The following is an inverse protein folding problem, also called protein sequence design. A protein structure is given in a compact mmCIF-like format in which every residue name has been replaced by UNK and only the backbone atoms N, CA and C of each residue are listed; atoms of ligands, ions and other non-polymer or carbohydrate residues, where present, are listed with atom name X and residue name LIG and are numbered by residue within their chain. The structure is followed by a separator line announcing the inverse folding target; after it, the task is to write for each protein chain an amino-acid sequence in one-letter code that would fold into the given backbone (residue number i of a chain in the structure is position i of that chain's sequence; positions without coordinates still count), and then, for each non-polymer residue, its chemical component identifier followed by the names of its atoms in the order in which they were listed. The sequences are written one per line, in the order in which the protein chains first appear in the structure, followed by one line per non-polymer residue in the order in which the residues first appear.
data_IF_961626765557
#
_entry.id   IF_961626765557
#
_cell.length_a   1.000
_cell.length_b   1.000
_cell.length_c   1.000
_cell.angle_alpha   90.00
_cell.angle_beta   90.00
_cell.angle_gamma   90.00
#
_symmetry.space_group_name_H-M   'P 1'
#
loop_
_entity.id
_entity.type
_entity.pdbx_description
1 polymer ?
#
# COMPACT_ATOMS: atom_id res chain seq x y z
N UNK A 1 -24.13 -35.25 9.77
CA UNK A 1 -23.03 -35.00 10.55
C UNK A 1 -23.40 -33.45 11.27
N UNK A 2 -22.96 -32.64 12.57
CA UNK A 2 -23.08 -31.20 13.03
C UNK A 2 -22.30 -30.45 12.31
N UNK A 3 -21.40 -30.76 11.76
CA UNK A 3 -20.82 -29.25 10.72
C UNK A 3 -21.69 -29.40 9.06
N UNK A 4 -21.96 -30.59 9.14
CA UNK A 4 -22.80 -30.29 7.23
C UNK A 4 -23.91 -29.47 7.64
N UNK A 5 -25.04 -29.48 8.74
CA UNK A 5 -25.90 -28.54 9.20
C UNK A 5 -25.45 -27.44 8.77
N UNK A 6 -24.87 -26.80 9.58
CA UNK A 6 -24.17 -25.54 9.58
C UNK A 6 -23.41 -25.20 8.24
N UNK A 7 -22.79 -26.10 7.53
CA UNK A 7 -22.07 -25.75 5.81
C UNK A 7 -23.40 -25.83 4.80
N UNK A 8 -24.46 -26.20 5.19
CA UNK A 8 -25.72 -26.14 4.38
C UNK A 8 -26.03 -25.23 4.50
N UNK A 9 -26.49 -24.44 5.99
CA UNK A 9 -27.70 -23.40 5.98
C UNK A 9 -26.66 -22.18 5.78
N UNK A 10 -24.98 -22.33 6.12
CA UNK A 10 -24.46 -20.51 5.15
C UNK A 10 -24.18 -20.95 4.31
N UNK A 11 -24.24 -21.81 3.28
CA UNK A 11 -24.49 -21.94 1.97
C UNK A 11 -25.96 -21.23 1.58
N UNK A 12 -26.74 -21.56 2.51
CA UNK A 12 -27.99 -21.08 1.96
C UNK A 12 -28.10 -19.50 2.33
N UNK A 13 -27.52 -19.27 3.41
CA UNK A 13 -27.64 -17.96 3.91
C UNK A 13 -27.17 -16.75 3.07
N UNK A 14 -26.07 -17.36 2.34
CA UNK A 14 -24.78 -16.59 1.59
C UNK A 14 -26.29 -16.80 -0.11
N UNK A 15 -26.52 -17.75 -0.48
CA UNK A 15 -27.27 -17.86 -1.24
C UNK A 15 -28.33 -16.94 -1.44
N UNK A 16 -29.26 -16.40 -0.28
CA UNK A 16 -30.20 -16.14 -0.12
C UNK A 16 -29.84 -14.33 0.06
N UNK A 17 -28.48 -14.45 0.19
CA UNK A 17 -28.35 -12.08 0.42
C UNK A 17 -27.47 -12.28 -0.17
N UNK A 18 -26.75 -13.11 -0.78
CA UNK A 18 -25.44 -12.37 -1.88
C UNK A 18 -25.96 -12.84 -3.50
N UNK A 19 -26.10 -14.27 -3.50
CA UNK A 19 -26.55 -14.92 -5.25
C UNK A 19 -25.48 -15.00 -5.77
N UNK A 20 -24.27 -15.28 -5.26
CA UNK A 20 -22.97 -15.18 -5.77
C UNK A 20 -22.74 -16.61 -6.36
N UNK A 21 -21.90 -16.42 -7.86
CA UNK A 21 -21.38 -17.21 -8.94
C UNK A 21 -20.39 -17.87 -8.77
N UNK A 22 -20.62 -18.35 -7.48
CA UNK A 22 -19.43 -19.74 -7.15
C UNK A 22 -19.73 -20.70 -6.29
N UNK A 23 -19.11 -21.66 -6.53
CA UNK A 23 -19.18 -23.21 -5.88
C UNK A 23 -17.90 -23.98 -5.36
N UNK A 24 -18.91 -24.17 -3.90
CA UNK A 24 -17.68 -25.04 -3.15
C UNK A 24 -17.83 -26.17 -3.84
N UNK A 25 -17.00 -27.10 -3.43
CA UNK A 25 -16.29 -28.78 -3.97
C UNK A 25 -15.72 -29.27 -2.57
N UNK A 26 -15.97 -30.01 -1.61
CA UNK A 26 -15.61 -30.42 -0.91
C UNK A 26 -14.85 -31.74 -1.17
N UNK A 27 -13.83 -31.88 0.03
CA UNK A 27 -12.64 -33.19 -0.11
C UNK A 27 -13.18 -34.66 -0.95
N UNK A 28 -14.66 -34.57 -0.63
CA UNK A 28 -15.44 -36.35 -1.43
C UNK A 28 -16.11 -35.97 -1.87
N UNK A 29 -16.25 -34.88 -2.86
CA UNK A 29 -16.67 -34.37 -4.30
C UNK A 29 -18.35 -33.74 -4.00
N UNK A 30 -18.90 -33.66 -2.61
CA UNK A 30 -19.96 -32.57 -2.47
C UNK A 30 -19.81 -31.64 -2.98
N UNK A 31 -20.91 -31.03 -3.74
CA UNK A 31 -20.80 -29.58 -4.66
C UNK A 31 -22.04 -28.56 -3.93
N UNK A 32 -22.01 -27.35 -3.38
CA UNK A 32 -22.39 -26.27 -3.42
C UNK A 32 -22.41 -24.98 -3.66
N UNK A 33 -23.24 -24.61 -4.10
CA UNK A 33 -23.63 -23.39 -5.00
C UNK A 33 -24.09 -22.54 -3.90
N UNK A 34 -23.76 -21.29 -4.28
CA UNK A 34 -23.38 -19.87 -3.29
C UNK A 34 -24.71 -18.81 -4.16
N UNK A 35 -25.20 -19.56 -5.73
CA UNK A 35 -26.10 -18.67 -6.12
C UNK A 35 -26.60 -19.46 -7.39
N UNK A 36 -27.50 -18.83 -8.40
CA UNK A 36 -28.20 -19.46 -9.32
C UNK A 36 -27.30 -18.96 -10.56
N UNK A 37 -26.71 -20.05 -10.96
CA UNK A 37 -25.74 -19.65 -12.46
C UNK A 37 -25.51 -20.70 -13.17
N UNK A 38 -25.39 -20.42 -14.48
CA UNK A 38 -25.00 -21.52 -15.86
C UNK A 38 -23.67 -22.30 -15.59
N UNK A 39 -22.69 -21.59 -15.32
CA UNK A 39 -21.22 -22.34 -14.73
C UNK A 39 -21.04 -21.45 -13.62
N UNK A 40 -19.80 -21.58 -12.77
CA UNK A 40 -19.07 -20.55 -11.50
C UNK A 40 -18.60 -19.57 -12.03
N UNK A 41 -18.86 -18.49 -11.68
CA UNK A 41 -17.28 -17.72 -12.36
C UNK A 41 -16.01 -17.90 -10.83
N UNK A 42 -16.32 -18.46 -10.09
CA UNK A 42 -15.16 -18.73 -9.58
C UNK A 42 -15.36 -20.29 -8.56
N UNK A 43 -14.74 -21.14 -8.51
CA UNK A 43 -14.74 -22.84 -7.90
C UNK A 43 -13.97 -23.04 -6.69
N UNK A 44 -14.12 -23.15 -5.24
CA UNK A 44 -13.65 -22.61 -4.29
C UNK A 44 -13.05 -24.55 -4.35
N UNK A 45 -12.06 -25.02 -3.76
CA UNK A 45 -11.55 -26.23 -3.75
C UNK A 45 -11.28 -26.68 -2.24
N UNK A 46 -11.97 -27.44 -1.50
CA UNK A 46 -11.95 -27.79 -0.10
C UNK A 46 -10.88 -29.11 -0.11
N UNK A 47 -9.68 -29.27 0.55
CA UNK A 47 -8.71 -30.06 0.69
C UNK A 47 -9.17 -31.20 1.81
N UNK A 48 -9.43 -30.58 2.67
CA UNK A 48 -10.04 -31.49 3.67
C UNK A 48 -10.98 -30.98 4.82
N UNK A 49 -11.23 -31.52 5.64
CA UNK A 49 -12.32 -31.32 6.63
C UNK A 49 -11.50 -29.91 7.91
N UNK A 50 -10.37 -29.58 7.71
CA UNK A 50 -9.18 -28.93 8.62
C UNK A 50 -9.37 -27.45 8.35
N UNK A 51 -10.38 -27.51 7.06
CA UNK A 51 -10.70 -26.18 6.55
C UNK A 51 -12.03 -25.43 6.70
N UNK A 52 -12.28 -26.71 7.74
CA UNK A 52 -13.99 -25.88 7.94
C UNK A 52 -13.68 -24.92 8.98
N UNK A 53 -13.23 -24.35 9.74
CA UNK A 53 -13.30 -23.36 10.69
C UNK A 53 -13.48 -21.84 10.03
N UNK A 54 -12.35 -21.91 8.82
CA UNK A 54 -11.85 -20.78 8.36
C UNK A 54 -13.10 -20.58 7.41
N UNK A 55 -14.24 -21.02 6.71
CA UNK A 55 -15.76 -21.49 5.97
C UNK A 55 -16.65 -20.86 6.88
N UNK A 56 -16.77 -22.00 8.22
CA UNK A 56 -17.87 -21.18 8.94
C UNK A 56 -18.17 -20.08 9.70
N UNK A 57 -16.90 -19.36 9.98
CA UNK A 57 -17.21 -18.21 10.07
C UNK A 57 -16.03 -17.25 9.05
N UNK A 58 -16.36 -17.18 8.02
CA UNK A 58 -15.74 -16.64 6.68
C UNK A 58 -15.95 -14.70 6.98
N UNK A 59 -14.39 -14.61 7.18
CA UNK A 59 -14.27 -13.21 6.84
C UNK A 59 -12.86 -13.22 6.00
N UNK A 60 -12.18 -11.96 5.46
CA UNK A 60 -10.87 -11.53 4.75
C UNK A 60 -10.35 -12.46 5.40
N UNK A 61 -9.63 -12.19 6.14
CA UNK A 61 -8.81 -12.67 7.30
C UNK A 61 -8.87 -14.33 6.82
N UNK A 62 -9.98 -14.86 7.73
CA UNK A 62 -10.17 -16.51 7.24
C UNK A 62 -9.54 -16.83 5.90
N UNK A 63 -10.70 -16.21 5.12
CA UNK A 63 -10.53 -17.01 3.83
C UNK A 63 -9.49 -17.05 3.12
N UNK A 64 -8.71 -15.48 3.26
CA UNK A 64 -7.25 -15.47 2.87
C UNK A 64 -6.01 -16.34 3.84
N UNK A 65 -6.47 -16.68 5.12
CA UNK A 65 -5.50 -17.92 5.69
C UNK A 65 -5.77 -19.22 5.33
N UNK A 66 -6.58 -19.53 5.31
CA UNK A 66 -6.98 -21.09 4.54
C UNK A 66 -6.61 -21.19 3.27
N UNK A 67 -6.79 -20.17 2.02
CA UNK A 67 -5.99 -20.24 0.86
C UNK A 67 -4.25 -19.73 1.01
N UNK A 68 -3.77 -18.95 1.53
CA UNK A 68 -2.35 -19.30 2.35
C UNK A 68 -1.98 -20.15 2.87
N UNK A 69 -2.36 -21.07 3.61
CA UNK A 69 -1.97 -22.45 3.88
C UNK A 69 -2.38 -23.75 3.82
N UNK A 70 -2.81 -22.91 2.06
CA UNK A 70 -3.33 -24.13 1.24
C UNK A 70 -4.61 -25.29 1.86
N UNK A 71 -5.21 -24.83 2.43
CA UNK A 71 -6.27 -25.38 2.91
C UNK A 71 -7.96 -25.36 1.89
N UNK A 72 -7.65 -24.15 1.58
CA UNK A 72 -8.69 -24.36 -0.16
C UNK A 72 -7.63 -23.89 -1.29
N UNK A 73 -7.78 -24.79 -2.48
CA UNK A 73 -7.62 -23.70 -3.39
C UNK A 73 -8.81 -23.25 -4.20
N UNK A 74 -8.35 -22.43 -5.11
CA UNK A 74 -9.20 -21.03 -5.37
C UNK A 74 -9.41 -20.84 -7.38
N UNK A 75 -9.92 -21.53 -7.86
CA UNK A 75 -9.88 -21.42 -9.33
C UNK A 75 -11.21 -20.20 -10.22
N UNK A 76 -10.50 -19.30 -11.49
CA UNK A 76 -11.38 -18.24 -11.61
C UNK A 76 -10.52 -16.91 -11.99
N UNK A 77 -10.86 -16.16 -12.29
CA UNK A 77 -10.71 -15.01 -12.68
C UNK A 77 -10.27 -14.21 -11.13
N UNK A 78 -8.51 -13.69 -11.13
CA UNK A 78 -8.24 -13.21 -9.95
C UNK A 78 -9.15 -12.04 -9.50
N UNK A 79 -9.88 -11.40 -9.82
CA UNK A 79 -10.73 -10.24 -9.75
C UNK A 79 -11.96 -10.96 -9.50
N UNK A 80 -12.64 -11.74 -9.94
CA UNK A 80 -13.48 -12.23 -9.46
C UNK A 80 -13.62 -13.34 -8.00
N UNK A 81 -12.12 -13.94 -8.15
CA UNK A 81 -12.10 -14.39 -6.80
C UNK A 81 -12.06 -13.56 -5.81
N UNK A 82 -11.78 -12.41 -5.83
CA UNK A 82 -11.42 -11.04 -4.99
C UNK A 82 -13.05 -10.78 -4.72
N UNK A 83 -13.68 -10.44 -6.13
CA UNK A 83 -15.33 -10.40 -5.68
C UNK A 83 -16.38 -10.98 -5.26
N UNK A 84 -15.69 -12.40 -5.42
CA UNK A 84 -16.55 -13.31 -4.18
C UNK A 84 -15.94 -13.79 -3.00
N UNK A 85 -15.25 -13.24 -2.27
CA UNK A 85 -14.21 -13.03 -1.04
C UNK A 85 -14.74 -12.14 0.09
N UNK A 86 -14.97 -11.31 -0.89
CA UNK A 86 -15.60 -10.01 -0.30
C UNK A 86 -17.24 -9.71 -0.09
N UNK A 87 -18.02 -10.84 -1.50
CA UNK A 87 -19.13 -11.29 -1.17
C UNK A 87 -19.66 -12.48 0.33
N UNK A 88 -18.57 -13.17 0.39
CA UNK A 88 -18.78 -13.90 1.40
C UNK A 88 -18.42 -13.26 2.79
N UNK A 89 -17.78 -12.47 2.56
CA UNK A 89 -17.94 -11.95 4.29
C UNK A 89 -18.65 -10.73 4.46
N UNK A 90 -19.35 -9.96 3.49
CA UNK A 90 -20.29 -9.44 3.70
C UNK A 90 -21.35 -9.65 3.75
N UNK A 91 -21.68 -11.26 3.61
CA UNK A 91 -23.10 -12.03 3.97
C UNK A 91 -22.79 -12.76 5.34
N UNK A 92 -21.88 -12.58 5.92
CA UNK A 92 -21.81 -12.68 7.14
C UNK A 92 -21.32 -11.85 8.19
N UNK A 93 -21.29 -10.56 7.93
CA UNK A 93 -21.12 -9.61 8.83
C UNK A 93 -22.65 -9.43 9.71
N UNK A 94 -22.78 -9.68 10.59
CA UNK A 94 -23.96 -9.18 11.79
C UNK A 94 -23.53 -7.97 12.50
N UNK A 95 -24.46 -7.34 12.43
CA UNK A 95 -24.19 -5.87 13.81
C UNK A 95 -23.52 -5.53 14.71
N UNK A 96 -23.70 -7.32 15.16
CA UNK A 96 -23.21 -7.61 16.29
C UNK A 96 -21.66 -7.89 16.74
N UNK A 97 -20.72 -7.97 15.35
CA UNK A 97 -19.72 -8.11 15.44
C UNK A 97 -18.46 -6.86 15.29
N UNK A 98 -19.43 -5.71 15.06
CA UNK A 98 -18.91 -4.69 14.96
C UNK A 98 -18.30 -3.94 16.60
N UNK A 99 -18.77 -4.85 17.72
CA UNK A 99 -18.43 -4.57 18.98
C UNK A 99 -17.28 -5.46 19.13
N UNK A 100 -16.54 -6.15 18.97
CA UNK A 100 -15.58 -7.22 19.02
C UNK A 100 -14.03 -6.55 18.38
N UNK A 101 -14.30 -4.98 18.02
CA UNK A 101 -12.97 -4.43 17.36
C UNK A 101 -11.89 -4.29 18.72
N UNK A 102 -10.41 -5.34 18.94
CA UNK A 102 -9.84 -4.73 19.77
C UNK A 102 -8.92 -3.80 19.48
N UNK A 103 -8.81 -2.59 20.04
CA UNK A 103 -7.47 -1.75 19.67
C UNK A 103 -6.60 -2.86 19.76
N UNK A 104 -5.48 -2.75 18.72
CA UNK A 104 -3.95 -3.54 18.83
C UNK A 104 -3.68 -2.12 18.92
N UNK A 105 -2.90 -1.99 20.09
CA UNK A 105 -1.33 -1.52 20.21
C UNK A 105 -0.01 -1.76 19.67
N UNK A 106 0.51 -1.05 19.10
CA UNK A 106 1.70 -2.09 18.65
C UNK A 106 3.20 -0.58 18.92
N UNK A 107 4.06 -1.86 19.48
CA UNK A 107 4.97 -0.88 20.12
C UNK A 107 6.15 -0.35 18.84
N UNK A 108 6.09 0.74 18.35
CA UNK A 108 7.01 0.94 17.57
C UNK A 108 8.57 1.39 18.20
N UNK A 109 9.56 0.56 17.53
CA UNK A 109 10.80 1.54 18.01
C UNK A 109 11.79 1.22 16.95
N UNK A 110 12.50 1.21 16.62
CA UNK A 110 13.73 1.28 15.71
C UNK A 110 14.44 -0.07 15.25
N UNK A 111 14.12 -0.54 16.23
CA UNK A 111 14.53 -2.05 16.19
C UNK A 111 13.25 -2.92 15.90
N UNK A 112 11.87 -2.86 16.11
CA UNK A 112 10.78 -3.61 15.49
C UNK A 112 10.42 -2.85 14.16
N UNK A 113 10.34 -1.94 13.51
CA UNK A 113 10.12 -0.96 12.70
C UNK A 113 11.36 -1.38 11.73
N UNK A 114 12.63 -1.52 11.62
CA UNK A 114 13.41 -2.07 10.93
C UNK A 114 13.45 -3.38 10.57
N UNK A 115 12.61 -4.28 11.81
CA UNK A 115 12.89 -5.62 11.09
C UNK A 115 11.20 -6.04 10.33
N UNK A 116 10.66 -4.81 10.66
CA UNK A 116 9.09 -5.07 9.85
C UNK A 116 9.14 -4.68 8.13
N UNK A 117 9.94 -3.42 8.22
CA UNK A 117 10.57 -3.07 7.11
C UNK A 117 10.85 -4.49 6.33
N UNK A 118 12.46 -4.76 7.04
CA UNK A 118 12.88 -5.85 6.72
C UNK A 118 12.51 -7.09 6.29
N UNK A 119 11.43 -7.70 6.64
CA UNK A 119 10.38 -8.98 6.59
C UNK A 119 9.63 -8.68 5.07
N UNK A 120 8.91 -7.46 4.55
CA UNK A 120 8.18 -6.94 4.18
C UNK A 120 9.16 -6.87 2.38
N UNK A 121 10.12 -6.55 2.48
CA UNK A 121 11.17 -6.37 1.47
C UNK A 121 12.01 -7.57 1.36
N UNK A 122 12.09 -8.47 2.32
CA UNK A 122 12.82 -9.97 2.10
C UNK A 122 12.48 -10.85 1.25
N UNK A 123 11.85 -10.09 0.14
CA UNK A 123 11.93 -10.70 -1.21
C UNK A 123 13.11 -10.03 -2.48
N UNK A 124 13.67 -10.90 -3.09
CA UNK A 124 14.62 -10.51 -4.20
C UNK A 124 14.01 -9.42 -5.03
N UNK A 125 15.26 -8.46 -5.55
CA UNK A 125 14.66 -7.57 -6.67
C UNK A 125 14.25 -7.88 -8.19
N UNK A 126 14.92 -9.21 -8.48
CA UNK A 126 14.01 -10.25 -9.57
C UNK A 126 12.61 -10.12 -9.31
N UNK A 127 12.07 -10.23 -7.83
CA UNK A 127 10.53 -10.94 -7.82
C UNK A 127 9.88 -9.52 -8.36
N UNK A 128 10.50 -8.46 -7.35
CA UNK A 128 9.60 -7.23 -7.72
C UNK A 128 9.73 -6.81 -9.10
N UNK A 129 10.62 -7.06 -10.00
CA UNK A 129 10.55 -6.91 -11.30
C UNK A 129 9.91 -7.33 -12.00
N UNK A 130 9.05 -8.49 -11.95
CA UNK A 130 8.06 -9.00 -12.14
C UNK A 130 6.96 -8.45 -12.81
N UNK A 131 6.50 -7.53 -11.52
CA UNK A 131 5.42 -6.64 -11.50
C UNK A 131 5.26 -5.42 -11.04
N UNK A 132 6.15 -4.73 -11.13
CA UNK A 132 6.74 -3.14 -10.78
C UNK A 132 6.99 -2.55 -12.24
N UNK A 133 6.84 -1.49 -12.49
CA UNK A 133 7.54 -0.79 -13.78
C UNK A 133 8.98 -0.72 -13.85
N UNK A 134 9.66 -0.32 -14.87
CA UNK A 134 11.06 -0.59 -15.23
C UNK A 134 12.28 0.17 -14.03
N UNK A 135 11.01 1.60 -13.64
CA UNK A 135 11.77 1.76 -12.26
C UNK A 135 11.96 0.96 -10.80
N UNK A 136 10.86 0.53 -10.92
CA UNK A 136 10.73 -0.52 -9.97
C UNK A 136 9.99 0.51 -8.87
N UNK A 137 9.32 1.56 -9.07
CA UNK A 137 8.05 2.38 -8.04
C UNK A 137 6.76 1.73 -7.39
N UNK A 138 7.36 1.51 -6.23
CA UNK A 138 6.62 0.46 -5.41
C UNK A 138 5.94 1.16 -4.32
N UNK A 139 4.81 2.30 -5.13
CA UNK A 139 3.81 3.18 -4.61
C UNK A 139 2.96 3.39 -5.50
N UNK A 140 1.53 4.46 -5.42
CA UNK A 140 0.94 4.82 -6.38
C UNK A 140 1.15 5.58 -7.14
N UNK A 141 0.39 5.00 -8.84
CA UNK A 141 1.40 5.73 -9.79
C UNK A 141 -0.05 7.49 -9.63
N UNK A 142 0.18 8.10 -10.95
CA UNK A 142 -0.47 8.93 -11.22
C UNK A 142 -0.84 9.26 -12.56
N UNK A 143 -1.99 8.61 -12.88
CA UNK A 143 -3.17 8.83 -14.26
C UNK A 143 -3.60 10.22 -14.76
N UNK A 144 -2.57 10.88 -15.31
CA UNK A 144 -3.40 12.48 -15.60
C UNK A 144 -4.66 12.38 -16.48
N UNK A 145 -4.88 10.65 -17.27
CA UNK A 145 -5.82 11.27 -18.59
C UNK A 145 -6.51 9.67 -18.01
N UNK A 146 -6.11 8.92 -17.37
CA UNK A 146 -6.43 7.54 -16.93
C UNK A 146 -6.46 6.60 -17.97
N UNK A 147 -5.82 6.14 -19.11
CA UNK A 147 -5.39 5.59 -20.01
C UNK A 147 -3.32 5.14 -20.42
N UNK A 148 -2.65 6.06 -19.23
CA UNK A 148 -1.68 5.56 -19.38
C UNK A 148 -0.79 4.23 -19.14
N UNK A 149 0.19 3.87 -19.61
CA UNK A 149 1.36 2.44 -18.94
C UNK A 149 1.02 2.84 -18.06
N UNK A 150 1.83 1.90 -16.82
CA UNK A 150 2.02 2.01 -15.29
C UNK A 150 3.94 2.96 -15.57
N UNK A 151 4.06 2.82 -16.13
CA UNK A 151 5.83 3.44 -16.35
C UNK A 151 5.52 4.90 -16.46
N UNK A 152 5.41 5.24 -17.86
CA UNK A 152 4.16 6.66 -17.82
C UNK A 152 3.65 7.09 -16.67
N UNK A 153 2.92 6.84 -16.19
CA UNK A 153 1.76 7.01 -14.82
C UNK A 153 3.02 7.36 -13.42
N UNK A 154 4.00 6.30 -13.30
CA UNK A 154 5.01 6.34 -12.66
C UNK A 154 5.86 7.55 -12.67
N UNK A 155 6.36 8.17 -13.62
CA UNK A 155 7.33 9.06 -14.23
C UNK A 155 6.53 10.18 -13.64
N UNK A 156 4.84 10.70 -14.15
CA UNK A 156 4.34 11.41 -13.99
C UNK A 156 3.74 11.43 -12.45
N UNK A 157 3.89 10.59 -11.50
CA UNK A 157 3.61 11.08 -9.89
C UNK A 157 4.71 11.46 -9.57
N UNK A 158 6.08 11.21 -10.09
CA UNK A 158 7.38 11.70 -9.05
C UNK A 158 7.59 13.40 -9.68
N UNK A 159 6.86 13.73 -11.16
CA UNK A 159 7.03 14.78 -11.60
C UNK A 159 6.31 15.68 -11.11
N UNK A 160 4.96 15.17 -10.48
CA UNK A 160 3.76 15.54 -10.07
C UNK A 160 4.21 15.80 -8.45
N UNK A 161 4.38 15.32 -7.97
CA UNK A 161 5.52 15.17 -6.49
C UNK A 161 6.26 16.82 -6.26
N UNK A 162 7.43 16.55 -7.67
CA UNK A 162 8.48 17.36 -7.33
C UNK A 162 8.36 18.86 -7.99
N UNK A 163 6.70 18.91 -8.65
CA UNK A 163 6.30 20.04 -8.86
C UNK A 163 5.55 20.64 -8.29
N UNK A 164 5.15 19.78 -7.19
CA UNK A 164 4.29 20.17 -6.14
C UNK A 164 4.80 20.75 -4.91
N UNK A 165 5.94 20.78 -4.82
CA UNK A 165 7.07 20.93 -3.63
C UNK A 165 8.22 22.02 -4.17
N UNK A 166 7.47 22.62 -5.70
CA UNK A 166 8.18 23.16 -6.32
C UNK A 166 9.74 23.32 -6.07
N UNK A 167 10.58 21.95 -6.35
CA UNK A 167 11.83 21.80 -6.34
C UNK A 167 12.46 22.35 -7.53
N UNK A 168 13.89 23.43 -7.00
CA UNK A 168 14.59 24.09 -8.03
C UNK A 168 15.72 23.49 -8.43
N UNK A 169 16.60 24.07 -9.31
CA UNK A 169 18.36 23.73 -9.47
C UNK A 169 18.80 23.76 -8.64
N UNK A 170 19.65 23.12 -7.84
CA UNK A 170 20.72 23.15 -6.92
C UNK A 170 19.92 23.11 -5.81
N UNK A 171 18.64 22.86 -5.40
CA UNK A 171 18.30 22.70 -3.95
C UNK A 171 18.58 21.47 -3.20
N UNK A 172 18.71 21.44 -2.06
CA UNK A 172 18.39 20.05 -1.44
C UNK A 172 17.60 19.32 -1.18
N UNK A 173 17.11 18.45 -1.21
CA UNK A 173 15.54 17.13 -1.30
C UNK A 173 16.65 15.77 0.08
N UNK A 174 15.46 16.09 0.75
CA UNK A 174 15.46 14.43 1.37
C UNK A 174 14.46 13.78 0.75
N UNK A 175 14.46 12.46 0.19
CA UNK A 175 13.66 11.61 0.35
C UNK A 175 13.84 10.55 1.43
N UNK A 176 12.50 10.69 2.18
CA UNK A 176 12.52 9.66 3.41
C UNK A 176 11.61 8.32 2.88
N UNK A 177 12.36 7.44 2.80
CA UNK A 177 12.07 5.83 2.43
C UNK A 177 12.49 5.86 0.51
N UNK A 178 13.20 5.95 0.20
CA UNK A 178 13.74 6.75 -1.13
C UNK A 178 13.64 5.55 -1.96
N UNK A 179 13.76 3.70 -1.42
CA UNK A 179 13.42 2.57 -1.90
C UNK A 179 14.63 2.76 -3.42
N UNK A 180 13.84 2.00 -4.43
CA UNK A 180 14.89 1.90 -5.24
C UNK A 180 15.66 2.83 -5.82
N UNK A 181 15.21 4.11 -5.36
CA UNK A 181 16.09 5.51 -5.53
C UNK A 181 15.00 6.29 -7.06
N UNK A 182 14.14 5.97 -7.66
CA UNK A 182 13.61 6.63 -8.76
C UNK A 182 13.51 8.32 -8.26
N UNK A 183 12.63 8.56 -7.32
CA UNK A 183 12.46 9.67 -7.36
C UNK A 183 13.80 10.86 -6.77
N UNK A 184 14.86 10.13 -6.60
CA UNK A 184 15.92 10.92 -6.50
C UNK A 184 16.49 11.11 -7.41
N UNK A 185 17.05 10.05 -8.35
CA UNK A 185 17.13 10.00 -9.75
C UNK A 185 16.56 10.97 -10.53
N UNK A 186 15.51 11.24 -10.97
CA UNK A 186 14.31 11.83 -11.37
C UNK A 186 14.88 13.55 -11.02
N UNK A 187 14.30 13.76 -9.53
CA UNK A 187 15.26 14.74 -9.13
C UNK A 187 15.83 15.31 -9.59
N UNK A 188 17.56 15.11 -9.69
CA UNK A 188 18.85 15.16 -10.13
C UNK A 188 19.06 15.46 -11.78
N UNK A 189 18.22 14.41 -12.40
CA UNK A 189 18.40 14.33 -13.82
C UNK A 189 17.35 15.66 -14.36
N UNK A 190 16.16 15.73 -13.93
CA UNK A 190 15.57 16.29 -14.74
C UNK A 190 15.68 18.12 -13.65
N UNK A 191 15.49 18.13 -12.50
CA UNK A 191 15.19 19.57 -11.72
C UNK A 191 16.58 19.84 -11.05
N UNK A 192 17.61 19.08 -11.24
CA UNK A 192 18.86 19.42 -11.04
C UNK A 192 19.06 19.48 -9.61
N UNK A 193 18.37 19.15 -8.89
CA UNK A 193 18.81 18.66 -7.34
C UNK A 193 19.68 18.36 -7.26
N UNK A 194 20.59 18.35 -5.95
CA UNK A 194 20.77 17.39 -4.78
C UNK A 194 20.43 17.01 -3.45
N UNK A 195 20.25 15.40 -3.79
CA UNK A 195 19.46 14.87 -3.46
C UNK A 195 20.42 13.92 -2.10
N UNK A 196 19.61 13.37 -1.07
CA UNK A 196 19.73 12.64 0.27
C UNK A 196 18.82 11.58 0.19
N UNK A 197 18.52 10.02 -0.64
CA UNK A 197 17.81 9.13 -0.18
C UNK A 197 18.20 8.41 1.01
N UNK A 198 16.80 8.54 1.68
CA UNK A 198 17.37 7.03 2.75
C UNK A 198 16.04 5.82 2.87
N UNK A 199 17.09 5.12 3.49
CA UNK A 199 15.96 3.45 3.55
C UNK A 199 16.62 2.65 4.62
N UNK A 200 15.83 1.83 5.12
CA UNK A 200 16.14 0.58 5.82
C UNK A 200 16.52 -1.16 5.21
N UNK A 201 16.53 -0.79 3.95
CA UNK A 201 16.23 -2.08 3.15
C UNK A 201 17.74 -2.58 2.52
N UNK A 202 18.72 -3.02 2.98
CA UNK A 202 20.00 -3.28 2.24
C UNK A 202 19.90 -3.40 0.45
N UNK A 203 18.91 -4.36 0.37
CA UNK A 203 18.35 -4.63 -1.27
C UNK A 203 17.64 -3.07 -1.85
N UNK A 204 17.16 -2.46 -1.13
CA UNK A 204 17.13 -0.85 -2.01
C UNK A 204 17.97 -0.33 -2.04
N UNK A 205 18.95 -0.60 -1.13
CA UNK A 205 20.37 0.89 -1.06
C UNK A 205 21.11 -0.08 -1.84
N UNK A 206 21.40 -0.85 -1.73
CA UNK A 206 22.06 -1.42 -2.86
C UNK A 206 22.29 -1.05 -4.53
N UNK A 207 20.71 -1.81 -4.95
CA UNK A 207 19.97 -1.18 -6.05
C UNK A 207 20.41 0.02 -6.45
N UNK A 208 19.96 0.82 -5.54
CA UNK A 208 19.66 2.42 -5.79
C UNK A 208 20.94 3.05 -6.01
N UNK A 209 22.10 2.84 -4.81
CA UNK A 209 23.84 3.14 -5.17
C UNK A 209 24.39 2.71 -6.67
N UNK A 210 23.69 1.54 -6.72
CA UNK A 210 24.17 1.13 -8.03
C UNK A 210 23.74 1.88 -9.15
N UNK A 211 21.93 2.27 -9.44
CA UNK A 211 21.85 3.20 -10.49
C UNK A 211 21.94 4.26 -10.09
N UNK A 212 22.71 4.97 -9.52
CA UNK A 212 22.95 6.26 -9.16
C UNK A 212 24.49 6.74 -10.14
N UNK A 213 25.29 5.22 -9.82
CA UNK A 213 26.92 5.46 -10.26
C UNK A 213 26.17 4.76 -11.93
N UNK A 214 25.77 4.14 -12.45
CA UNK A 214 25.10 4.17 -13.70
C UNK A 214 24.42 5.19 -14.72
N UNK A 215 23.66 6.24 -13.40
CA UNK A 215 23.64 7.82 -14.03
C UNK A 215 24.66 8.15 -14.22
N UNK A 216 25.57 8.33 -13.34
CA UNK A 216 27.27 9.27 -13.20
C UNK A 216 26.10 10.61 -12.22
N UNK A 217 25.92 10.26 -11.60
CA UNK A 217 25.76 11.10 -10.52
C UNK A 217 25.73 10.79 -8.89
N UNK A 218 26.64 10.35 -8.91
CA UNK A 218 27.36 10.20 -7.57
C UNK A 218 28.26 11.70 -6.92
N UNK A 219 27.96 12.63 -7.74
CA UNK A 219 28.53 14.06 -7.42
C UNK A 219 26.75 14.73 -7.03
N UNK A 220 25.95 14.28 -6.94
CA UNK A 220 24.86 15.00 -7.35
C UNK A 220 23.74 14.42 -5.81
N UNK A 221 23.82 12.43 -5.76
CA UNK A 221 22.97 11.70 -5.00
C UNK A 221 23.57 10.99 -4.12
N UNK A 222 23.53 10.93 -3.29
CA UNK A 222 23.85 10.33 -2.04
C UNK A 222 22.47 9.42 -1.48
N UNK A 223 22.74 7.96 -1.24
CA UNK A 223 21.78 6.93 -0.68
C UNK A 223 22.19 6.21 0.36
N UNK A 224 21.46 6.54 1.68
CA UNK A 224 21.91 5.94 2.71
C UNK A 224 21.55 5.12 3.51
N UNK A 225 21.81 3.60 3.94
CA UNK A 225 21.32 3.01 4.94
C UNK A 225 21.10 3.56 6.00
N UNK A 226 19.94 4.55 6.22
CA UNK A 226 19.92 5.12 7.79
C UNK A 226 18.41 4.94 8.15
N UNK A 227 18.17 5.34 9.34
CA UNK A 227 16.64 5.92 9.62
C UNK A 227 16.79 7.36 9.78
N UNK A 228 15.54 7.64 9.39
CA UNK A 228 15.11 9.41 9.16
C UNK A 228 15.22 10.20 10.56
N UNK A 229 15.16 9.01 11.74
CA UNK A 229 15.36 9.83 13.09
C UNK A 229 16.81 10.48 13.32
N UNK A 230 17.47 9.28 12.42
CA UNK A 230 19.20 9.78 12.58
C UNK A 230 19.59 10.72 11.92
N UNK A 231 18.88 11.39 10.80
CA UNK A 231 19.66 12.46 9.72
C UNK A 231 19.56 13.73 10.22
N UNK A 232 20.60 14.61 10.18
CA UNK A 232 21.60 15.24 10.24
C UNK A 232 20.81 16.62 9.08
N UNK A 233 20.97 18.01 9.47
CA UNK A 233 21.27 18.84 8.74
C UNK A 233 19.78 19.04 8.06
N UNK A 234 19.69 20.52 7.07
CA UNK A 234 18.95 20.84 6.67
C UNK A 234 18.92 20.61 4.86
N UNK A 235 17.26 20.85 4.59
CA UNK A 235 16.83 20.59 3.33
C UNK A 235 15.96 21.57 2.77
N UNK A 236 15.55 21.92 1.43
CA UNK A 236 14.72 22.62 1.26
C UNK A 236 13.97 21.97 0.68
N UNK A 237 13.73 21.09 0.38
CA UNK A 237 12.21 19.87 0.01
C UNK A 237 12.79 18.46 0.73
N UNK A 238 11.50 18.22 1.20
CA UNK A 238 11.62 17.03 1.60
C UNK A 238 10.48 16.21 1.20
N UNK A 239 10.76 14.62 0.83
CA UNK A 239 9.58 13.95 0.44
C UNK A 239 9.97 12.52 1.22
N UNK A 240 8.59 12.10 1.28
CA UNK A 240 8.07 10.85 2.26
C UNK A 240 6.93 10.47 1.49
N UNK A 241 7.29 8.72 0.94
CA UNK A 241 6.01 8.42 -0.07
C UNK A 241 6.15 6.61 0.58
N UNK A 242 5.02 6.52 1.23
CA UNK A 242 4.52 5.22 1.47
C UNK A 242 5.69 4.54 2.96
N UNK A 243 5.59 5.90 3.48
CA UNK A 243 6.27 5.62 4.58
C UNK A 243 5.46 5.63 5.99
N UNK A 244 4.89 6.39 6.12
CA UNK A 244 4.39 7.29 6.97
C UNK A 244 3.40 6.00 7.53
N UNK A 245 2.83 5.43 6.71
CA UNK A 245 2.34 3.88 7.77
C UNK A 245 2.72 2.99 8.41
N UNK A 246 4.05 3.01 8.45
CA UNK A 246 5.27 2.20 9.63
C UNK A 246 5.69 3.08 10.43
N UNK A 247 5.14 4.31 10.73
CA UNK A 247 5.67 5.33 11.80
C UNK A 247 4.72 4.55 13.07
N UNK A 248 3.53 4.13 13.05
CA UNK A 248 2.23 3.97 14.01
C UNK A 248 1.51 5.69 14.56
N UNK A 249 0.56 5.44 14.42
CA UNK A 249 -0.40 6.74 14.92
C UNK A 249 0.33 7.72 16.24
N UNK A 250 0.48 7.02 17.21
CA UNK A 250 0.97 7.48 18.12
C UNK A 250 2.11 8.54 18.11
N UNK A 251 3.12 7.97 16.98
CA UNK A 251 4.62 8.55 16.97
C UNK A 251 4.63 9.99 15.69
N UNK A 252 3.16 9.50 15.19
CA UNK A 252 3.02 10.73 13.71
C UNK A 252 3.43 12.15 14.41
N UNK A 253 2.41 12.74 15.58
CA UNK A 253 3.43 13.92 15.74
C UNK A 253 4.83 14.17 15.73
N UNK A 254 5.45 13.02 16.28
CA UNK A 254 7.19 12.85 16.27
C UNK A 254 7.90 12.86 15.14
N UNK A 255 7.40 12.21 14.17
CA UNK A 255 7.74 11.86 13.15
C UNK A 255 7.76 13.39 11.84
N UNK A 256 6.31 14.30 11.92
CA UNK A 256 6.18 15.35 11.60
C UNK A 256 7.03 16.11 12.24
N UNK A 257 7.44 15.92 13.36
CA UNK A 257 8.13 17.08 14.25
C UNK A 257 9.95 17.05 13.40
N UNK A 258 10.23 15.91 13.37
CA UNK A 258 11.20 15.73 12.65
C UNK A 258 11.38 16.20 11.09
N UNK A 259 10.21 15.76 10.58
CA UNK A 259 10.49 16.59 9.07
C UNK A 259 10.35 18.27 9.45
N UNK A 260 9.97 18.92 9.99
CA UNK A 260 9.76 20.36 10.89
C UNK A 260 11.52 20.48 10.91
N UNK A 261 11.99 19.80 11.92
CA UNK A 261 13.79 19.87 11.82
C UNK A 261 13.94 20.49 10.82
N UNK A 262 14.39 19.22 9.52
CA UNK A 262 14.95 18.72 8.76
C UNK A 262 14.53 19.81 7.79
N UNK A 263 13.49 20.62 7.55
CA UNK A 263 13.05 21.17 6.59
C UNK A 263 13.67 22.95 6.85
N UNK A 264 14.27 23.67 5.85
CA UNK A 264 14.74 24.40 5.97
C UNK A 264 13.37 25.64 5.94
N UNK A 265 13.85 26.71 6.38
CA UNK A 265 12.58 27.96 6.72
C UNK A 265 11.34 27.94 5.60
N UNK A 266 12.57 28.24 3.91
CA UNK A 266 11.38 28.61 3.49
C UNK A 266 11.16 26.90 2.33
N UNK A 267 11.19 25.83 3.11
CA UNK A 267 11.35 24.78 2.80
C UNK A 267 9.86 24.08 2.88
N UNK A 268 9.21 23.42 1.37
CA UNK A 268 8.61 22.73 1.38
C UNK A 268 8.51 21.30 1.26
N UNK A 269 7.20 20.53 2.26
CA UNK A 269 7.46 19.05 2.40
C UNK A 269 6.30 18.53 1.62
N UNK A 270 6.28 17.29 1.23
CA UNK A 270 5.16 16.31 0.61
C UNK A 270 5.35 14.68 1.60
N UNK A 271 4.58 15.02 1.55
CA UNK A 271 3.97 13.27 2.89
C UNK A 271 2.71 12.65 1.40
N UNK A 272 3.13 11.53 0.96
CA UNK A 272 2.57 10.76 0.22
C UNK A 272 2.23 9.26 1.06
N UNK A 273 0.93 9.04 1.34
CA UNK A 273 0.58 7.86 2.39
C UNK A 273 -0.85 7.18 2.11
N UNK A 274 -0.86 6.39 2.50
CA UNK A 274 -2.34 5.40 2.76
C UNK A 274 -2.95 5.57 4.22
N UNK A 275 -4.25 5.43 4.09
CA UNK A 275 -5.14 6.16 4.84
C UNK A 275 -6.21 5.41 5.16
N UNK A 276 -7.08 4.83 6.62
CA UNK A 276 -8.10 4.29 6.52
C UNK A 276 -9.42 5.27 6.36
N UNK A 277 -10.60 4.67 6.37
CA UNK A 277 -11.73 5.77 6.48
C UNK A 277 -12.36 5.20 7.46
N UNK A 278 -11.96 4.30 8.06
CA UNK A 278 -12.32 4.02 9.76
C UNK A 278 -11.55 5.41 10.77
N UNK A 279 -12.65 6.13 11.34
CA UNK A 279 -11.87 7.47 11.75
C UNK A 279 -11.30 6.44 13.14
N UNK A 280 -12.16 5.73 13.59
CA UNK A 280 -11.73 5.15 15.47
C UNK A 280 -10.82 3.96 15.05
N UNK A 281 -10.60 2.97 14.36
CA UNK A 281 -9.99 1.58 14.54
C UNK A 281 -8.78 2.00 13.40
N UNK A 282 -9.06 2.43 12.28
CA UNK A 282 -8.36 2.00 11.32
C UNK A 282 -8.12 1.01 10.31
N UNK A 283 -9.20 0.20 10.94
CA UNK A 283 -9.50 -1.09 10.23
C UNK A 283 -10.74 -1.25 9.13
N UNK A 284 -10.18 -2.06 8.36
CA UNK A 284 -11.84 -2.23 6.87
C UNK A 284 -12.95 -3.08 7.80
N UNK A 285 -13.96 -2.73 7.26
CA UNK A 285 -15.61 -2.73 8.38
C UNK A 285 -15.63 -4.54 7.82
N UNK A 286 -14.68 -5.19 6.83
CA UNK A 286 -15.17 -6.83 6.50
C UNK A 286 -13.77 -7.61 6.91
N UNK A 287 -13.11 -7.01 7.37
CA UNK A 287 -11.34 -7.55 8.15
C UNK A 287 -10.58 -7.68 7.12
N UNK A 288 -9.49 -8.22 7.06
CA UNK A 288 -8.46 -8.19 5.64
C UNK A 288 -7.09 -7.46 6.62
N UNK A 289 -7.69 -6.87 7.55
CA UNK A 289 -6.00 -6.20 8.77
C UNK A 289 -5.16 -6.72 9.00
N UNK A 290 -5.93 -7.84 9.94
CA UNK A 290 -5.07 -9.18 10.34
C UNK A 290 -4.20 -10.03 9.22
N UNK A 291 -4.73 -9.98 8.26
CA UNK A 291 -4.19 -10.38 7.40
C UNK A 291 -2.52 -9.54 6.11
N UNK A 292 -3.23 -8.43 5.99
CA UNK A 292 -1.85 -7.73 6.20
C UNK A 292 -1.05 -7.41 7.07
N UNK A 293 -1.21 -7.31 8.64
CA UNK A 293 -0.25 -7.24 9.63
C UNK A 293 0.32 -8.49 9.32
N UNK A 294 -0.34 -9.93 10.00
CA UNK A 294 0.76 -11.14 9.72
C UNK A 294 1.47 -11.71 8.39
N UNK A 295 1.35 -11.13 7.30
CA UNK A 295 1.92 -11.49 5.83
C UNK A 295 2.24 -11.18 5.37
N UNK A 296 2.33 -8.89 5.53
CA UNK A 296 2.50 -8.39 4.55
C UNK A 296 3.45 -7.17 5.19
N UNK A 297 2.58 -6.47 5.94
CA UNK A 297 3.25 -5.50 6.53
C UNK A 297 3.15 -4.89 8.33
N UNK A 298 3.57 -6.14 9.12
CA UNK A 298 3.69 -6.13 10.41
C UNK A 298 3.79 -4.50 10.97
N UNK A 299 3.02 -4.61 12.15
CA UNK A 299 2.82 -3.57 12.85
C UNK A 299 2.69 -2.11 11.73
N UNK A 300 1.92 -2.06 10.88
CA UNK A 300 1.45 -1.06 9.73
C UNK A 300 0.12 -0.64 10.56
N UNK A 301 -0.05 0.71 10.74
CA UNK A 301 -0.99 1.25 11.35
C UNK A 301 -1.22 2.47 10.16
N UNK A 302 -2.87 2.16 9.45
CA UNK A 302 -3.25 3.68 9.04
C UNK A 302 -4.02 4.36 9.44
N UNK A 303 -3.92 5.73 9.62
CA UNK A 303 -4.71 6.91 10.52
C UNK A 303 -5.33 7.20 9.22
N UNK A 304 -6.56 7.95 9.67
CA UNK A 304 -7.61 8.37 9.00
C UNK A 304 -7.24 9.47 8.49
N UNK A 305 -7.49 10.05 7.39
CA UNK A 305 -6.96 11.58 6.79
C UNK A 305 -6.55 13.18 7.84
N UNK A 306 -7.84 12.77 9.12
CA UNK A 306 -7.72 13.69 9.91
C UNK A 306 -6.99 14.00 10.99
N UNK A 307 -6.60 12.27 11.14
CA UNK A 307 -5.84 12.29 12.45
C UNK A 307 -4.17 12.28 11.74
N UNK A 308 -4.11 12.41 10.77
CA UNK A 308 -2.82 12.33 9.62
C UNK A 308 -2.30 14.00 9.66
N UNK A 309 -3.26 14.50 8.95
CA UNK A 309 -3.63 16.25 9.47
C UNK A 309 -3.55 16.88 10.59
N UNK A 310 -3.81 16.71 11.55
CA UNK A 310 -4.17 16.10 13.41
C UNK A 310 -2.71 16.66 14.08
N UNK A 311 -1.66 15.24 13.61
CA UNK A 311 -0.93 14.63 13.71
C UNK A 311 0.55 15.67 13.38
N UNK A 312 -0.06 16.53 11.99
CA UNK A 312 1.15 16.76 11.28
C UNK A 312 1.18 18.74 11.48
N UNK A 313 -0.19 18.95 12.31
CA UNK A 313 -0.21 20.58 12.73
C UNK A 313 0.32 20.40 14.22
N UNK A 314 0.44 19.07 15.29
CA UNK A 314 0.86 18.94 16.29
C UNK A 314 2.94 18.71 15.71
N UNK A 315 3.28 18.11 14.77
CA UNK A 315 4.19 18.35 14.84
C UNK A 315 4.81 19.82 14.56
N UNK A 316 3.85 20.75 14.02
CA UNK A 316 4.39 22.09 13.81
C UNK A 316 4.31 22.70 12.58
N UNK A 317 3.95 21.59 11.96
CA UNK A 317 3.86 22.07 10.25
C UNK A 317 2.23 22.89 9.26
N UNK A 318 2.30 23.01 8.26
CA UNK A 318 0.92 23.34 8.04
C UNK A 318 0.86 22.85 6.61
N UNK A 319 -0.68 22.35 6.66
CA UNK A 319 -0.61 21.62 5.64
C UNK A 319 -1.38 22.54 4.69
N UNK A 320 -0.78 22.97 3.42
CA UNK A 320 -1.27 23.89 2.38
C UNK A 320 -1.95 23.12 0.83
N UNK A 321 -1.66 21.98 0.72
CA UNK A 321 -2.46 21.21 -0.07
C UNK A 321 -2.85 19.44 0.23
N UNK A 322 -3.84 19.32 -0.04
CA UNK A 322 -4.34 17.91 -0.08
C UNK A 322 -5.04 17.07 -1.06
N UNK A 323 -4.13 16.34 -1.91
CA UNK A 323 -4.73 15.41 -2.80
C UNK A 323 -5.50 14.07 -2.60
N UNK A 324 -6.44 14.10 -3.11
CA UNK A 324 -6.73 12.21 -3.17
C UNK A 324 -6.28 11.41 -4.33
N UNK A 325 -6.00 10.27 -4.52
CA UNK A 325 -5.11 9.50 -5.42
C UNK A 325 -5.82 8.03 -5.31
N UNK A 326 -7.00 7.99 -4.37
CA UNK A 326 -7.57 6.45 -4.30
C UNK A 326 -7.85 5.83 -5.66
N UNK A 327 -8.19 6.91 -6.64
CA UNK A 327 -8.77 5.95 -7.83
C UNK A 327 -7.16 5.56 -8.72
N UNK A 328 -6.11 6.58 -8.25
CA UNK A 328 -5.11 6.27 -9.04
C UNK A 328 -4.34 5.13 -8.36
N UNK A 329 -4.41 4.63 -6.95
CA UNK A 329 -4.02 3.88 -6.52
C UNK A 329 -4.56 2.02 -6.61
N UNK A 330 -5.87 2.12 -6.53
CA UNK A 330 -6.93 1.46 -7.24
C UNK A 330 -6.85 0.72 -8.09
N UNK A 331 -6.37 1.36 -9.50
CA UNK A 331 -5.70 1.00 -11.31
C UNK A 331 -4.60 0.99 -10.78
N UNK A 332 -3.38 1.70 -10.38
CA UNK A 332 -2.26 0.89 -10.23
C UNK A 332 -2.08 -0.45 -9.82
N UNK A 333 -2.62 -1.03 -8.51
CA UNK A 333 -2.59 -2.40 -8.11
C UNK A 333 -2.83 -3.07 -8.92
N UNK A 334 -4.46 -2.83 -10.10
CA UNK A 334 -5.22 -3.68 -10.79
C UNK A 334 -3.92 -3.99 -11.82
N UNK A 335 -3.32 -3.27 -12.10
CA UNK A 335 -1.80 -3.04 -13.12
C UNK A 335 -1.33 -3.93 -12.30
N UNK A 336 -0.43 -3.84 -11.08
CA UNK A 336 0.38 -5.05 -10.52
C UNK A 336 0.15 -6.41 -10.41
N UNK A 337 -1.31 -6.54 -10.04
CA UNK A 337 -1.91 -8.05 -10.01
C UNK A 337 -2.01 -8.65 -11.17
N UNK A 338 -2.54 -7.80 -12.39
CA UNK A 338 -2.58 -8.33 -14.01
C UNK A 338 -1.21 -8.86 -13.88
N UNK A 339 -0.01 -7.81 -13.65
CA UNK A 339 1.43 -8.39 -14.36
C UNK A 339 1.88 -9.47 -13.53
N UNK A 340 1.51 -9.49 -12.48
CA UNK A 340 1.87 -10.57 -11.14
C UNK A 340 0.52 -12.08 -11.79
N UNK A 341 0.19 -12.03 -11.85
CA UNK A 341 -0.53 -13.47 -12.51
C UNK A 341 -0.46 -13.88 -13.96
N UNK A 342 -0.25 -12.93 -14.70
CA UNK A 342 0.72 -12.84 -16.07
C UNK A 342 1.94 -13.78 -16.08
N UNK A 343 2.93 -13.54 -14.92
CA UNK A 343 4.09 -13.78 -14.68
C UNK A 343 3.95 -14.74 -13.49
N UNK A 344 3.13 -15.93 -13.07
CA UNK A 344 2.79 -16.15 -11.60
C UNK A 344 3.98 -17.82 -12.08
N UNK A 345 4.29 -18.47 -13.40
CA UNK A 345 5.10 -19.13 -13.38
C UNK A 345 6.87 -18.59 -12.93
N UNK A 346 6.55 -17.44 -13.21
CA UNK A 346 7.90 -17.05 -13.18
C UNK A 346 7.69 -16.81 -11.44
N UNK A 347 7.22 -15.92 -11.28
CA UNK A 347 7.33 -16.10 -9.65
C UNK A 347 7.12 -16.93 -8.66
N UNK A 348 6.40 -18.39 -9.08
CA UNK A 348 6.93 -19.48 -8.21
C UNK A 348 8.39 -19.35 -8.16
N UNK A 349 9.47 -19.70 -9.41
CA UNK A 349 10.39 -20.42 -9.38
C UNK A 349 11.14 -19.15 -8.35
N UNK A 350 10.55 -18.13 -8.00
CA UNK A 350 11.70 -17.26 -7.17
C UNK A 350 11.38 -16.87 -5.67
N UNK A 351 9.82 -17.42 -4.85
CA UNK A 351 9.40 -17.39 -3.79
C UNK A 351 8.74 -18.81 -3.81
N UNK A 352 8.55 -19.77 -2.25
CA UNK A 352 7.47 -20.33 -1.75
C UNK A 352 6.39 -20.29 -2.07
N UNK A 353 5.17 -21.44 -2.11
CA UNK A 353 4.31 -21.50 -2.61
C UNK A 353 3.23 -20.50 -1.69
N UNK A 354 4.05 -20.86 -0.04
CA UNK A 354 2.95 -19.73 0.73
C UNK A 354 2.85 -18.31 0.40
N UNK A 355 4.30 -17.75 0.09
CA UNK A 355 4.58 -16.82 -0.79
C UNK A 355 4.14 -15.83 -1.53
N UNK A 356 3.82 -17.01 -2.82
CA UNK A 356 3.21 -16.39 -3.96
C UNK A 356 1.85 -16.40 -3.86
N UNK A 357 1.23 -17.34 -2.75
CA UNK A 357 -0.19 -17.07 -2.61
C UNK A 357 -0.81 -15.78 -1.82
N UNK A 358 0.24 -15.60 -0.92
CA UNK A 358 0.03 -14.19 -0.02
C UNK A 358 0.01 -13.53 -1.12
N UNK A 359 1.44 -12.82 -1.97
CA UNK A 359 1.30 -12.08 -2.80
C UNK A 359 -0.05 -11.52 -3.53
N UNK A 360 -0.42 -12.83 -4.41
CA UNK A 360 -1.71 -12.96 -5.30
C UNK A 360 -3.14 -11.95 -4.83
N UNK A 361 -2.92 -12.62 -3.60
CA UNK A 361 -4.35 -12.04 -2.25
C UNK A 361 -3.84 -10.81 -2.35
N UNK A 362 -3.05 -9.78 -1.93
CA UNK A 362 -2.55 -8.98 -1.76
C UNK A 362 -2.74 -8.00 -2.56
N UNK A 363 -2.18 -8.30 -3.61
CA UNK A 363 -2.07 -7.25 -4.73
C UNK A 363 -3.48 -6.83 -5.02
N UNK A 364 -4.61 -7.74 -5.22
CA UNK A 364 -5.47 -7.67 -6.18
C UNK A 364 -6.82 -7.42 -4.85
N UNK A 365 -6.50 -7.86 -3.24
CA UNK A 365 -7.45 -7.37 -1.94
C UNK A 365 -7.23 -5.89 -1.69
N UNK A 366 -6.46 -5.47 -1.96
CA UNK A 366 -5.65 -3.88 -2.17
C UNK A 366 -6.45 -2.83 -2.99
N UNK A 367 -6.50 -3.58 -4.24
CA UNK A 367 -6.79 -3.15 -5.06
C UNK A 367 -8.37 -3.04 -5.44
N UNK A 368 -9.41 -3.57 -5.00
CA UNK A 368 -10.39 -4.11 -4.38
C UNK A 368 -10.98 -2.93 -3.00
N UNK A 369 -9.79 -2.75 -2.16
CA UNK A 369 -10.15 -2.04 -1.55
C UNK A 369 -10.00 -0.59 -1.94
N UNK A 370 -9.33 -0.26 -2.29
CA UNK A 370 -9.01 1.11 -2.77
C UNK A 370 -9.90 1.72 -4.17
N UNK A 371 -10.48 0.70 -4.64
CA UNK A 371 -11.79 0.80 -5.86
C UNK A 371 -12.81 0.91 -4.81
N UNK A 372 -13.52 0.30 -3.70
CA UNK A 372 -14.57 0.31 -2.95
C UNK A 372 -14.61 1.05 -1.76
N UNK A 373 -13.27 2.02 -1.28
CA UNK A 373 -13.62 3.15 -0.62
C UNK A 373 -13.24 2.75 1.07
N UNK A 374 -12.68 1.41 0.84
CA UNK A 374 -11.96 0.93 2.22
C UNK A 374 -10.92 1.25 2.69
N UNK A 375 -10.18 1.71 2.35
CA UNK A 375 -8.86 2.58 2.38
C UNK A 375 -8.99 3.82 0.94
N UNK A 376 -7.81 4.61 1.91
CA UNK A 376 -7.62 5.66 0.64
C UNK A 376 -6.10 6.32 0.51
N UNK A 377 -5.40 6.75 -0.01
CA UNK A 377 -4.18 7.74 -0.33
C UNK A 377 -4.07 9.42 -0.51
N UNK A 378 -3.36 10.01 -0.02
CA UNK A 378 -3.15 11.30 -0.19
C UNK A 378 -1.90 11.66 -0.10
N UNK A 379 -1.43 12.74 -1.22
CA UNK A 379 -0.11 13.60 -1.18
C UNK A 379 -1.15 14.92 -0.18
N UNK A 380 -0.04 14.93 0.50
CA UNK A 380 -0.16 16.53 1.67
C UNK A 380 1.16 17.03 1.45
N UNK A 381 0.91 18.52 0.92
CA UNK A 381 1.96 18.83 0.47
C UNK A 381 1.83 20.26 2.25
N UNK A 382 3.13 20.32 2.36
CA UNK A 382 3.30 20.85 3.90
C UNK A 382 4.20 21.64 3.89
N UNK A 383 4.31 22.45 5.02
CA UNK A 383 5.25 23.51 5.13
C UNK A 383 5.64 23.96 6.89
N UNK A 384 6.87 24.95 7.41
CA UNK A 384 6.56 25.38 8.55
C UNK A 384 5.38 25.84 9.34
N UNK A 385 4.75 25.48 9.94
CA UNK A 385 3.69 26.51 10.75
C UNK A 385 4.30 28.18 11.11
N UNK A 386 3.38 29.30 11.14
CA UNK A 386 4.14 30.06 11.27
C UNK A 386 5.33 31.00 10.65
N UNK A 387 5.45 30.45 9.42
CA UNK A 387 5.97 31.36 8.60
C UNK A 387 5.40 32.14 7.43
N UNK A 388 6.25 33.04 6.78
CA UNK A 388 5.64 33.51 5.46
C UNK A 388 5.21 32.74 4.56
N UNK A 389 3.88 33.07 3.78
CA UNK A 389 3.83 32.18 2.22
C UNK A 389 4.51 32.54 1.25
N UNK A 390 5.38 33.72 1.36
CA UNK A 390 5.55 33.96 0.16
C UNK A 390 6.32 33.40 -1.06
N UNK A 391 6.67 32.10 -0.56
CA UNK A 391 7.31 31.05 -1.10
C UNK A 391 6.85 30.01 -1.91
N UNK A 392 4.97 30.21 -1.92
CA UNK A 392 4.22 29.59 -2.49
C UNK A 392 3.28 30.30 -3.17
N UNK A 393 3.02 29.93 -4.66
CA UNK A 393 1.80 30.28 -5.53
C UNK A 393 0.33 30.44 -4.78
N UNK A 394 -0.54 31.35 -4.73
CA UNK A 394 -1.80 31.82 -4.69
C UNK A 394 -2.89 30.40 -4.71
N UNK A 395 -2.48 29.99 -6.15
CA UNK A 395 -3.45 28.78 -6.93
C UNK A 395 -2.72 27.90 -7.23
N UNK A 396 -3.24 26.71 -7.35
CA UNK A 396 -2.57 25.37 -7.72
C UNK A 396 -2.42 25.44 -9.00
N UNK A 397 -2.28 26.31 -9.81
CA UNK A 397 -2.38 26.29 -11.35
C UNK A 397 -1.03 25.49 -11.75
N UNK A 398 -0.11 26.04 -11.16
CA UNK A 398 1.42 25.38 -11.02
C UNK A 398 2.03 24.47 -11.09
N UNK A 399 0.67 23.37 -10.70
CA UNK A 399 0.81 22.08 -10.11
C UNK A 399 0.80 20.99 -11.71
N UNK A 400 -0.07 21.72 -12.25
CA UNK A 400 -0.94 21.33 -13.92
C UNK A 400 -0.38 21.71 -14.98
N UNK A 401 -0.02 23.24 -14.84
CA UNK A 401 0.18 24.02 -15.94
C UNK A 401 2.19 23.22 -16.69
N UNK A 402 1.85 22.06 -17.41
CA UNK A 402 3.90 22.15 -18.01
C UNK A 402 4.26 23.17 -17.74
N UNK A 403 5.74 22.86 -17.34
CA UNK A 403 6.36 23.83 -16.84
C UNK A 403 7.40 23.91 -18.60
N UNK A 404 7.11 25.08 -19.02
CA UNK A 404 7.26 25.88 -20.40
C UNK A 404 8.44 25.17 -20.47
#
# INVERSE_FOLDING_TARGET
MFWEKKLTQWVQDVRDRANLPARLVLWDGQQHDFGSFAAPAVTLHVKSATALPYLLEPSLDNLGEAYVKGKIDIEGKLSDIINIGYGLAKSTVTSASKLARVRRYFNHTKASDKKAIQYHYDVSNEFYRLWLDENMVYSCAYFENGDEDLATAQIKKIDHILTKIQLQPGQRLLDIGCGWGALVLRAAQKFGAQCVGVTLSQNQFDLATQRVKDAGLEGRIEIRLQDYRDVQGQFDRITSVGMFEHVGRKNLPGYFQKVRELLADDGVAMNHGITSTDFDSGETALGGGEFIDRYVFPDGELPHIGLALEALQQGGLEAVDVESLRRHYARTLDIWADNFETKADQAKKLVDDEKFRIWRVYLAGCAYAFENDDVSIYQIVCRKAGRSAKTLPWSRRYMYEKAL
#
